data_IF_917303975224
#
_entry.id   IF_917303975224
#
_cell.length_a   1.000
_cell.length_b   1.000
_cell.length_c   1.000
_cell.angle_alpha   90.00
_cell.angle_beta   90.00
_cell.angle_gamma   90.00
#
_symmetry.space_group_name_H-M   'P 1'
#
loop_
_entity.id
_entity.type
_entity.pdbx_description
1 polymer ?
#
# COMPACT_ATOMS: atom_id res chain seq x y z
N UNK A 1 0.32 2.81 29.59
CA UNK A 1 0.01 1.10 29.54
C UNK A 1 0.82 1.09 27.94
N UNK A 2 1.66 0.15 28.85
CA UNK A 2 2.27 -0.43 28.21
C UNK A 2 1.65 -2.12 27.69
N UNK A 3 1.02 -2.28 25.90
CA UNK A 3 0.43 -3.13 25.87
C UNK A 3 1.56 -4.37 25.38
N UNK A 4 1.32 -5.17 26.22
CA UNK A 4 1.92 -6.19 26.31
C UNK A 4 1.77 -7.43 25.82
N UNK A 5 2.56 -7.51 24.27
CA UNK A 5 2.29 -8.22 23.12
C UNK A 5 2.76 -9.67 23.71
N UNK A 6 1.54 -10.61 23.32
CA UNK A 6 1.83 -12.25 23.83
C UNK A 6 3.31 -12.84 23.46
N UNK A 7 3.65 -13.41 24.06
CA UNK A 7 4.69 -14.23 23.51
C UNK A 7 4.92 -14.50 21.93
N UNK A 8 3.43 -15.49 21.84
CA UNK A 8 3.62 -16.20 20.90
C UNK A 8 3.00 -15.66 19.64
N UNK A 9 2.58 -14.05 19.83
CA UNK A 9 2.03 -13.49 18.91
C UNK A 9 3.49 -12.75 18.42
N UNK A 10 4.48 -12.40 19.15
CA UNK A 10 5.83 -12.12 18.67
C UNK A 10 6.83 -12.91 18.13
N UNK A 11 6.34 -14.31 18.41
CA UNK A 11 6.95 -15.69 17.50
C UNK A 11 6.75 -15.29 16.22
N UNK A 12 5.15 -15.03 15.79
CA UNK A 12 4.44 -15.27 14.91
C UNK A 12 5.03 -14.25 13.53
N UNK A 13 5.03 -13.01 14.38
CA UNK A 13 5.10 -11.19 13.72
C UNK A 13 6.84 -11.57 13.62
N UNK A 14 7.76 -12.20 14.34
CA UNK A 14 8.96 -12.50 13.68
C UNK A 14 9.00 -13.70 12.69
N UNK A 15 8.53 -14.59 12.53
CA UNK A 15 8.39 -15.69 11.34
C UNK A 15 7.66 -14.77 10.30
N UNK A 16 6.90 -14.26 10.21
CA UNK A 16 6.18 -13.20 8.70
C UNK A 16 7.49 -12.53 8.46
N UNK A 17 8.44 -11.67 8.99
CA UNK A 17 9.42 -10.51 9.10
C UNK A 17 10.68 -11.53 8.17
N UNK A 18 10.91 -12.69 9.06
CA UNK A 18 12.35 -13.75 8.24
C UNK A 18 11.95 -13.76 7.01
N UNK A 19 10.61 -14.22 7.12
CA UNK A 19 10.16 -15.09 5.77
C UNK A 19 10.03 -14.18 4.24
N UNK A 20 9.21 -13.08 4.73
CA UNK A 20 8.68 -11.94 3.63
C UNK A 20 9.23 -10.54 3.82
N UNK A 21 10.24 -10.73 4.90
CA UNK A 21 11.13 -9.31 4.79
C UNK A 21 9.84 -8.04 5.26
N UNK A 22 8.77 -8.51 5.92
CA UNK A 22 7.87 -7.10 6.37
C UNK A 22 7.70 -6.85 7.74
N UNK A 23 8.52 -6.24 8.42
CA UNK A 23 8.20 -6.00 9.77
C UNK A 23 6.54 -5.23 10.24
N UNK A 24 6.40 -6.63 10.29
CA UNK A 24 4.62 -6.04 10.97
C UNK A 24 4.29 -5.74 12.13
N UNK A 25 5.33 -5.52 13.30
CA UNK A 25 5.28 -4.53 14.22
C UNK A 25 5.03 -3.37 14.31
N UNK A 26 5.46 -2.61 13.05
CA UNK A 26 5.11 -1.45 12.87
C UNK A 26 3.86 -0.59 12.70
N UNK A 27 2.86 -1.80 13.19
CA UNK A 27 1.16 -1.17 12.18
C UNK A 27 0.90 -1.56 13.74
N UNK A 28 -0.19 -0.72 13.75
CA UNK A 28 -1.32 -0.73 14.59
C UNK A 28 -1.70 -2.50 15.66
N UNK A 29 -1.56 -2.63 16.78
CA UNK A 29 -1.52 -3.97 17.10
C UNK A 29 -3.00 -4.21 16.83
N UNK A 30 -3.86 -3.18 17.47
CA UNK A 30 -5.34 -4.02 17.14
C UNK A 30 -6.17 -4.18 15.68
N UNK A 31 -5.78 -3.88 14.69
CA UNK A 31 -5.20 -4.07 13.46
C UNK A 31 -5.15 -5.34 13.03
N UNK A 32 -3.30 -6.03 13.35
CA UNK A 32 -2.68 -7.14 13.47
C UNK A 32 -3.65 -8.25 14.14
N UNK A 33 -4.15 -7.60 15.05
CA UNK A 33 -4.71 -8.55 15.86
C UNK A 33 -6.37 -9.05 15.27
N UNK A 34 -7.36 -8.45 14.50
CA UNK A 34 -8.39 -7.97 13.61
C UNK A 34 -7.99 -9.23 12.52
N UNK A 35 -6.82 -9.12 11.59
CA UNK A 35 -6.96 -9.38 10.43
C UNK A 35 -6.14 -10.77 10.64
N UNK A 36 -5.08 -11.18 11.99
CA UNK A 36 -4.32 -12.42 12.38
C UNK A 36 -5.64 -13.17 12.64
N UNK A 37 -6.76 -12.85 13.18
CA UNK A 37 -7.80 -13.56 14.39
C UNK A 37 -8.96 -13.73 13.04
N UNK A 38 -8.74 -12.81 12.14
CA UNK A 38 -9.63 -13.53 10.88
C UNK A 38 -9.09 -14.45 9.72
N UNK A 39 -7.88 -14.36 9.52
CA UNK A 39 -7.03 -15.78 9.02
C UNK A 39 -7.45 -17.12 9.93
N UNK A 40 -7.28 -16.73 10.94
CA UNK A 40 -6.97 -18.08 12.32
C UNK A 40 -8.30 -18.98 11.73
N UNK A 41 -9.78 -18.29 12.36
CA UNK A 41 -10.76 -18.31 12.02
C UNK A 41 -11.22 -19.08 11.18
N UNK A 42 -10.74 -18.53 9.52
CA UNK A 42 -10.67 -18.98 8.65
C UNK A 42 -9.85 -21.17 8.57
N UNK A 43 -8.75 -21.46 9.02
CA UNK A 43 -8.53 -22.02 9.88
C UNK A 43 -8.98 -23.25 10.96
N UNK A 44 -10.09 -22.25 11.38
CA UNK A 44 -10.71 -23.15 12.73
C UNK A 44 -9.54 -23.19 13.72
N UNK A 45 -8.58 -22.09 13.97
CA UNK A 45 -7.76 -22.51 15.01
C UNK A 45 -7.84 -21.07 15.72
N UNK A 46 -7.87 -20.86 17.03
CA UNK A 46 -7.79 -19.98 18.04
C UNK A 46 -6.91 -19.38 18.72
N UNK A 47 -5.87 -19.91 18.64
CA UNK A 47 -4.92 -19.71 19.20
C UNK A 47 -3.32 -19.50 18.04
N UNK A 48 -1.92 -18.11 18.43
CA UNK A 48 -1.13 -18.15 17.73
C UNK A 48 -0.08 -19.11 17.33
N UNK A 49 0.08 -19.87 18.39
CA UNK A 49 1.02 -21.28 17.59
C UNK A 49 0.18 -22.05 17.05
N UNK A 50 -0.90 -23.21 16.76
CA UNK A 50 -1.76 -23.43 15.86
C UNK A 50 -1.27 -22.80 14.43
N UNK A 51 -2.40 -21.58 14.45
CA UNK A 51 -1.65 -20.92 13.41
C UNK A 51 -0.32 -20.56 12.89
N UNK A 52 0.58 -20.68 13.52
CA UNK A 52 2.06 -20.18 13.04
C UNK A 52 2.17 -22.13 12.65
N UNK A 53 2.11 -22.71 13.28
CA UNK A 53 2.10 -24.25 12.49
C UNK A 53 1.77 -24.88 10.98
N UNK A 54 0.33 -23.70 11.05
CA UNK A 54 -0.02 -23.87 9.92
C UNK A 54 0.30 -23.13 8.54
N UNK A 55 1.14 -21.47 9.11
CA UNK A 55 1.62 -21.06 7.94
C UNK A 55 3.06 -21.77 8.00
N UNK A 56 3.93 -22.46 8.66
CA UNK A 56 5.00 -23.31 8.17
C UNK A 56 4.89 -24.64 6.87
N UNK A 57 3.60 -24.72 7.22
CA UNK A 57 3.13 -26.25 6.64
C UNK A 57 2.49 -25.78 5.13
N UNK A 58 2.24 -24.49 5.18
CA UNK A 58 0.78 -24.21 3.93
C UNK A 58 1.92 -22.95 3.63
N UNK A 59 2.83 -23.16 2.68
CA UNK A 59 3.47 -21.24 2.44
C UNK A 59 2.35 -20.49 1.49
N UNK A 60 1.53 -20.67 0.99
CA UNK A 60 0.12 -20.29 0.45
C UNK A 60 -0.59 -19.35 1.06
N UNK A 61 -0.97 -20.29 2.44
CA UNK A 61 -1.16 -19.02 3.72
C UNK A 61 -0.79 -17.90 4.04
N UNK A 62 0.47 -18.10 4.04
CA UNK A 62 1.23 -16.76 4.56
C UNK A 62 1.24 -15.77 3.25
N UNK A 63 0.93 -15.81 2.14
CA UNK A 63 0.83 -15.19 0.93
C UNK A 63 -0.03 -14.16 1.19
N UNK A 64 -1.77 -15.33 1.82
CA UNK A 64 -2.83 -14.86 2.06
C UNK A 64 -3.27 -14.52 2.96
N UNK A 65 -2.15 -14.54 4.01
CA UNK A 65 -2.22 -13.65 5.35
C UNK A 65 -1.70 -11.82 5.07
N UNK A 66 -0.59 -12.24 3.97
CA UNK A 66 0.15 -10.84 3.91
C UNK A 66 -0.76 -9.61 3.24
N UNK A 67 -1.43 -10.19 2.13
CA UNK A 67 -2.94 -9.50 1.54
C UNK A 67 -3.70 -9.21 2.15
N UNK A 68 -4.20 -9.93 3.29
CA UNK A 68 -5.13 -9.44 4.47
C UNK A 68 -4.50 -8.36 5.40
N UNK A 69 -3.14 -8.59 5.46
CA UNK A 69 -2.17 -7.47 6.63
C UNK A 69 -2.18 -6.31 5.67
N UNK A 70 -2.17 -6.76 4.21
CA UNK A 70 -1.99 -5.18 3.44
C UNK A 70 -3.53 -4.71 3.00
N UNK A 71 -3.31 -3.13 2.91
CA UNK A 71 -4.73 -2.35 2.87
C UNK A 71 -4.82 -2.14 1.09
N UNK A 72 -5.57 -3.25 0.43
CA UNK A 72 -5.42 -2.97 -0.78
C UNK A 72 -6.63 -2.37 -1.76
N UNK A 73 -7.16 -2.06 -0.54
CA UNK A 73 -8.42 -1.05 -1.24
C UNK A 73 -7.89 0.54 -1.79
N UNK A 74 -8.15 0.32 -3.05
CA UNK A 74 -7.60 1.13 -4.14
C UNK A 74 -8.74 1.65 -5.26
N UNK A 75 -8.97 2.78 -5.60
CA UNK A 75 -9.97 3.07 -6.59
C UNK A 75 -9.36 4.44 -7.19
N UNK A 76 -9.94 4.76 -8.90
CA UNK A 76 -9.59 5.92 -9.24
C UNK A 76 -9.82 7.68 -8.21
N UNK A 77 -8.87 8.31 -8.56
CA UNK A 77 -9.24 9.59 -7.69
C UNK A 77 -9.69 9.49 -6.46
N UNK A 78 -9.49 8.48 -5.74
CA UNK A 78 -9.91 7.84 -3.95
C UNK A 78 -10.46 8.91 -3.29
N UNK A 79 -8.82 10.39 -3.41
CA UNK A 79 -9.53 11.26 -2.67
C UNK A 79 -9.69 12.48 -4.11
N UNK A 80 -10.71 12.94 -3.80
CA UNK A 80 -11.40 13.89 -5.16
C UNK A 80 -10.51 15.50 -4.45
N UNK A 81 -10.62 15.94 -3.28
CA UNK A 81 -9.84 16.74 -2.61
C UNK A 81 -8.25 17.04 -3.06
N UNK A 82 -7.64 15.84 -2.96
CA UNK A 82 -6.36 15.26 -2.56
C UNK A 82 -6.04 15.90 -4.26
N UNK A 83 -6.62 15.15 -5.02
CA UNK A 83 -6.36 14.69 -6.82
C UNK A 83 -6.77 16.27 -7.17
N UNK A 84 -8.13 17.10 -6.58
CA UNK A 84 -8.34 18.93 -7.24
C UNK A 84 -6.99 19.50 -6.33
N UNK A 85 -6.29 19.40 -5.19
CA UNK A 85 -5.04 20.28 -5.19
C UNK A 85 -4.11 20.18 -5.36
N UNK A 86 -3.56 19.01 -5.50
CA UNK A 86 -2.62 18.04 -6.72
C UNK A 86 -2.89 19.07 -7.47
N UNK A 87 -4.08 18.93 -8.65
CA UNK A 87 -3.88 19.78 -10.21
C UNK A 87 -3.81 21.17 -10.08
N UNK A 88 -4.38 21.73 -8.89
CA UNK A 88 -4.12 23.16 -8.95
C UNK A 88 -3.22 23.52 -8.48
N UNK A 89 -2.77 23.74 -7.49
CA UNK A 89 -1.64 23.92 -6.49
C UNK A 89 0.10 23.12 -6.86
N UNK A 90 -0.13 22.16 -7.20
CA UNK A 90 1.18 21.84 -7.34
C UNK A 90 1.03 21.38 -8.78
N UNK A 91 0.52 20.38 -9.66
CA UNK A 91 0.87 20.24 -10.92
C UNK A 91 0.90 21.35 -12.08
N UNK A 92 -0.59 21.88 -11.94
CA UNK A 92 -0.55 23.01 -13.42
C UNK A 92 0.37 23.88 -12.83
N UNK A 93 1.36 24.64 -11.63
CA UNK A 93 2.25 25.25 -11.48
C UNK A 93 3.48 25.30 -11.98
N UNK A 94 3.54 23.67 -11.80
CA UNK A 94 4.81 22.82 -12.07
C UNK A 94 5.35 23.03 -13.51
N UNK A 95 3.88 22.75 -14.14
CA UNK A 95 4.03 22.62 -15.71
C UNK A 95 4.04 23.78 -16.18
N UNK A 96 3.69 25.16 -15.70
CA UNK A 96 3.98 26.27 -16.29
C UNK A 96 5.34 26.43 -16.03
N UNK A 97 6.48 26.40 -14.63
CA UNK A 97 7.65 26.46 -14.62
C UNK A 97 8.19 26.38 -15.70
N UNK A 98 7.92 24.60 -15.92
CA UNK A 98 8.85 23.63 -17.15
C UNK A 98 8.78 23.37 -18.08
N UNK A 99 7.22 24.77 -18.64
CA UNK A 99 7.09 24.61 -20.39
C UNK A 99 8.00 25.23 -21.01
N UNK A 100 9.16 24.77 -20.94
CA UNK A 100 10.38 25.79 -21.72
C UNK A 100 11.70 24.13 -22.52
N UNK A 101 11.52 25.10 -24.19
CA UNK A 101 12.68 23.57 -24.47
C UNK A 101 13.73 23.14 -23.48
N UNK A 102 14.01 21.86 -23.42
CA UNK A 102 15.03 21.25 -22.61
C UNK A 102 14.72 21.37 -20.58
N UNK A 103 13.52 21.45 -20.44
CA UNK A 103 12.77 21.68 -19.14
C UNK A 103 11.70 20.61 -19.10
N UNK A 104 10.88 20.24 -19.71
CA UNK A 104 10.11 19.76 -20.56
C UNK A 104 10.19 17.92 -19.48
N UNK A 105 9.73 18.00 -18.27
CA UNK A 105 10.35 16.54 -17.95
C UNK A 105 9.36 16.58 -16.04
N UNK A 106 8.78 15.65 -16.42
CA UNK A 106 7.83 15.45 -14.86
C UNK A 106 7.89 14.22 -14.16
N UNK A 107 8.61 13.98 -13.16
CA UNK A 107 8.59 12.60 -12.10
C UNK A 107 7.82 12.56 -11.01
N UNK A 108 6.84 11.22 -11.47
CA UNK A 108 5.89 11.31 -10.54
C UNK A 108 6.12 10.10 -9.67
N UNK A 109 5.92 9.41 -8.61
CA UNK A 109 5.85 8.73 -7.90
C UNK A 109 4.58 8.29 -6.84
N UNK A 110 4.00 7.30 -7.03
CA UNK A 110 2.82 6.57 -6.42
C UNK A 110 3.97 5.57 -5.58
N UNK A 111 3.75 5.71 -4.30
CA UNK A 111 4.34 4.45 -3.48
C UNK A 111 3.08 3.71 -2.85
N UNK A 112 3.29 2.25 -3.35
CA UNK A 112 1.97 1.74 -2.35
C UNK A 112 1.22 1.36 -3.18
N UNK A 113 1.54 1.54 -4.98
CA UNK A 113 0.13 1.97 -5.75
C UNK A 113 -0.87 0.86 -5.82
N UNK A 114 -0.76 -0.48 -4.72
CA UNK A 114 -1.95 -1.47 -5.15
C UNK A 114 -1.97 -2.15 -6.31
N UNK A 115 -3.51 -1.99 -6.33
CA UNK A 115 -3.52 -2.42 -8.10
C UNK A 115 -3.30 -1.40 -9.20
N UNK A 116 -2.95 -0.18 -8.86
CA UNK A 116 -2.24 0.48 -10.08
C UNK A 116 -3.61 1.99 -10.36
N UNK A 117 -4.73 1.88 -9.68
CA UNK A 117 -5.82 3.15 -9.83
C UNK A 117 -5.36 4.39 -9.38
N UNK A 118 -4.54 4.33 -8.59
CA UNK A 118 -3.70 5.72 -8.27
C UNK A 118 -2.71 6.43 -9.18
N UNK A 119 -1.21 5.50 -9.57
CA UNK A 119 -0.94 5.93 -10.90
C UNK A 119 -1.41 6.62 -12.27
N UNK A 120 -2.58 5.70 -12.77
CA UNK A 120 -3.43 5.97 -13.60
C UNK A 120 -4.01 7.09 -13.65
N UNK A 121 -4.55 7.18 -12.18
CA UNK A 121 -5.19 8.68 -11.98
C UNK A 121 -4.09 10.05 -12.26
N UNK A 122 -3.40 9.58 -12.16
CA UNK A 122 -2.16 10.72 -12.23
C UNK A 122 -2.00 10.46 -13.30
N UNK A 123 -1.83 10.00 -14.55
CA UNK A 123 -1.26 9.81 -15.68
C UNK A 123 -2.80 10.47 -16.43
N UNK A 124 -3.87 10.27 -15.97
CA UNK A 124 -5.09 10.96 -16.76
C UNK A 124 -5.12 12.47 -16.18
N UNK A 125 -4.73 12.70 -14.80
CA UNK A 125 -5.10 13.84 -14.70
C UNK A 125 -3.54 14.58 -15.38
N UNK A 126 -2.54 14.23 -15.47
CA UNK A 126 -1.75 15.01 -16.60
C UNK A 126 -2.00 15.09 -17.90
N UNK A 127 -2.28 14.22 -18.69
CA UNK A 127 -3.13 13.66 -19.91
C UNK A 127 -4.06 15.28 -19.60
N UNK A 128 -4.77 15.11 -18.69
CA UNK A 128 -5.87 16.45 -19.02
C UNK A 128 -5.29 18.04 -18.85
N UNK A 129 -4.25 17.78 -18.31
CA UNK A 129 -3.14 18.75 -17.99
C UNK A 129 -2.65 19.38 -19.17
N UNK A 130 -2.00 18.27 -20.01
CA UNK A 130 -1.20 18.75 -20.99
C UNK A 130 -2.04 18.93 -22.18
N UNK A 131 -2.55 17.91 -22.69
CA UNK A 131 -3.33 17.62 -24.01
C UNK A 131 -2.50 17.55 -24.92
N UNK A 132 -2.78 17.90 -26.17
CA UNK A 132 -2.04 18.06 -27.29
C UNK A 132 -0.20 18.37 -27.14
N UNK A 133 -0.10 18.84 -25.97
CA UNK A 133 1.26 18.81 -25.81
C UNK A 133 2.24 17.67 -24.80
N UNK A 134 1.26 16.74 -24.62
CA UNK A 134 1.89 15.87 -23.79
C UNK A 134 3.22 14.76 -24.68
N UNK A 135 2.67 14.68 -25.96
CA UNK A 135 3.92 14.12 -26.97
C UNK A 135 5.55 15.06 -26.49
N UNK A 136 5.53 16.14 -26.17
CA UNK A 136 6.56 17.07 -25.99
C UNK A 136 7.06 17.38 -24.58
N UNK A 137 6.64 16.17 -23.55
CA UNK A 137 7.05 15.77 -22.15
C UNK A 137 7.57 14.79 -21.66
N UNK A 138 8.84 14.80 -21.24
CA UNK A 138 9.16 13.47 -20.96
C UNK A 138 8.98 13.22 -19.04
#
# INVERSE_FOLDING_TARGET
>A
MEEHTPPELELLLRYIAQERGIDCRKYKTNFLERRLASRMRAHHVSDYQSYLYILKKHPEELDALLDNLTINLTYFFRDQSVFEALRKEVLAPLIRERDHPGRRQLRLWSAGCATGEEPYSLAILLHQLLGAGLPHWD
#
